data_IF_635000667015
#
_entry.id   IF_635000667015
#
_cell.length_a   1.000
_cell.length_b   1.000
_cell.length_c   1.000
_cell.angle_alpha   90.00
_cell.angle_beta   90.00
_cell.angle_gamma   90.00
#
_symmetry.space_group_name_H-M   'P 1'
#
loop_
_entity.id
_entity.type
_entity.pdbx_description
1 polymer ?
#
# COMPACT_ATOMS: atom_id res chain seq x y z
N UNK A 1 25.98 -0.72 28.47
CA UNK A 1 25.15 -0.47 27.42
C UNK A 1 24.85 0.74 26.50
N UNK A 2 25.02 0.52 25.03
CA UNK A 2 25.48 1.22 23.82
C UNK A 2 26.34 2.46 23.79
N UNK A 3 26.98 2.66 23.17
CA UNK A 3 27.04 3.90 22.10
C UNK A 3 28.47 3.27 20.71
N UNK A 4 27.49 4.11 19.58
CA UNK A 4 28.11 4.00 18.35
C UNK A 4 28.12 2.59 17.16
N UNK A 5 27.45 2.54 16.20
CA UNK A 5 27.32 2.85 15.21
C UNK A 5 28.25 2.65 13.96
N UNK A 6 27.81 2.32 12.72
CA UNK A 6 27.78 1.93 11.47
C UNK A 6 29.91 1.75 11.06
N UNK A 7 29.84 0.89 10.74
CA UNK A 7 30.15 0.82 9.25
C UNK A 7 30.83 -0.69 8.05
N UNK A 8 30.15 -0.30 7.69
CA UNK A 8 31.25 -1.38 6.23
C UNK A 8 31.10 -2.67 6.18
N UNK A 9 30.01 -3.36 5.22
CA UNK A 9 31.00 -4.23 4.32
C UNK A 9 30.16 -4.26 3.13
N UNK A 10 31.66 -3.74 2.54
CA UNK A 10 31.89 -3.85 0.77
C UNK A 10 33.00 -4.93 1.34
N UNK A 11 32.79 -6.22 0.30
CA UNK A 11 33.66 -6.72 -0.22
C UNK A 11 34.89 -6.55 -0.27
N UNK A 12 35.77 -7.91 -0.12
CA UNK A 12 36.84 -8.40 -0.97
C UNK A 12 38.31 -8.07 0.10
N UNK A 13 38.91 -9.43 -0.48
CA UNK A 13 40.63 -9.63 -0.42
C UNK A 13 40.86 -10.26 0.59
N UNK A 14 41.19 -11.53 1.08
CA UNK A 14 42.37 -12.56 0.88
C UNK A 14 44.09 -12.23 1.04
N UNK A 15 43.89 -13.29 1.95
CA UNK A 15 45.42 -13.52 2.51
C UNK A 15 45.13 -15.09 2.83
N UNK A 16 45.59 -15.79 2.18
CA UNK A 16 45.79 -17.51 2.62
C UNK A 16 47.40 -17.62 2.92
N UNK A 17 47.75 -18.10 3.91
CA UNK A 17 49.55 -18.58 3.95
C UNK A 17 49.01 -20.23 4.52
N UNK A 18 49.07 -21.40 3.36
CA UNK A 18 49.51 -22.75 3.45
C UNK A 18 50.33 -22.94 4.02
N UNK A 19 51.09 -23.71 4.70
CA UNK A 19 51.21 -25.42 3.96
C UNK A 19 50.89 -26.36 4.74
N UNK A 20 50.80 -27.56 4.13
CA UNK A 20 50.75 -28.83 3.48
C UNK A 20 50.15 -29.62 2.59
N UNK A 21 50.89 -29.90 1.59
CA UNK A 21 50.88 -31.40 1.13
C UNK A 21 49.81 -32.15 0.80
N UNK A 22 49.53 -31.86 -0.74
CA UNK A 22 48.28 -33.21 -1.52
C UNK A 22 48.77 -34.49 -1.84
N UNK A 23 47.95 -35.66 -1.95
CA UNK A 23 48.88 -36.45 -2.52
C UNK A 23 47.85 -36.18 -4.02
N UNK A 24 48.14 -36.27 -5.03
CA UNK A 24 47.75 -36.78 -6.53
C UNK A 24 46.46 -38.08 -6.59
N UNK A 25 45.74 -37.51 -6.74
CA UNK A 25 44.86 -37.62 -8.06
C UNK A 25 43.78 -37.15 -8.55
N UNK A 26 44.36 -36.90 -9.64
CA UNK A 26 43.78 -35.89 -10.77
C UNK A 26 42.50 -36.03 -11.40
N UNK A 27 41.23 -35.54 -10.63
CA UNK A 27 39.82 -35.65 -11.00
C UNK A 27 39.55 -34.21 -11.67
N UNK A 28 39.27 -33.74 -12.87
CA UNK A 28 39.23 -32.63 -13.34
C UNK A 28 38.10 -31.99 -12.49
N UNK A 29 38.64 -30.88 -12.14
CA UNK A 29 37.70 -29.85 -11.16
C UNK A 29 36.62 -28.88 -12.07
N UNK A 30 37.17 -28.83 -13.39
CA UNK A 30 36.98 -28.46 -14.39
C UNK A 30 35.84 -28.38 -15.03
N UNK A 31 34.67 -29.32 -14.65
CA UNK A 31 33.46 -30.00 -14.87
C UNK A 31 32.50 -29.75 -13.86
N UNK A 32 32.32 -29.37 -12.86
CA UNK A 32 31.43 -29.49 -11.96
C UNK A 32 30.76 -28.17 -12.26
N UNK A 33 29.29 -28.70 -12.90
CA UNK A 33 28.36 -27.68 -12.96
C UNK A 33 27.96 -27.08 -11.70
N UNK A 34 27.44 -25.56 -11.98
CA UNK A 34 27.36 -24.42 -10.80
C UNK A 34 26.72 -25.39 -9.81
N UNK A 35 26.73 -25.59 -8.26
CA UNK A 35 25.90 -26.35 -7.61
C UNK A 35 24.61 -25.50 -7.58
N UNK A 36 23.40 -25.52 -8.29
CA UNK A 36 22.76 -24.38 -7.76
C UNK A 36 22.38 -24.71 -6.38
N UNK A 37 22.15 -23.33 -6.64
CA UNK A 37 20.99 -23.37 -5.28
C UNK A 37 20.42 -23.59 -4.92
N UNK A 38 19.90 -24.04 -3.73
CA UNK A 38 18.37 -24.75 -3.81
C UNK A 38 17.43 -23.31 -3.45
N UNK A 39 16.38 -23.52 -4.48
CA UNK A 39 15.38 -22.73 -4.45
C UNK A 39 15.20 -22.34 -3.23
N UNK A 40 15.22 -20.81 -3.18
CA UNK A 40 14.23 -20.27 -1.89
C UNK A 40 12.84 -20.83 -2.06
N UNK A 41 12.05 -21.15 -0.65
CA UNK A 41 10.89 -21.65 -0.91
C UNK A 41 10.22 -20.21 -1.57
N UNK A 42 9.44 -20.64 -3.00
CA UNK A 42 8.47 -19.68 -3.09
C UNK A 42 7.87 -18.76 -2.08
N UNK A 43 8.11 -17.88 -1.62
CA UNK A 43 7.15 -16.82 -1.53
C UNK A 43 6.51 -16.24 -2.33
N UNK A 44 5.10 -16.76 -2.63
CA UNK A 44 4.41 -16.53 -3.81
C UNK A 44 4.63 -14.40 -3.55
N UNK A 45 5.27 -14.01 -4.03
CA UNK A 45 4.68 -12.36 -4.20
C UNK A 45 3.95 -12.63 -5.35
N UNK A 46 2.83 -11.88 -4.47
CA UNK A 46 1.63 -11.73 -5.38
C UNK A 46 2.28 -10.10 -6.27
N UNK A 47 1.91 -10.57 -7.43
CA UNK A 47 1.89 -9.32 -8.32
C UNK A 47 1.75 -8.22 -7.85
N UNK A 48 2.56 -7.94 -7.10
CA UNK A 48 2.45 -6.38 -6.57
C UNK A 48 3.14 -5.65 -7.16
N UNK A 49 2.51 -4.29 -7.52
CA UNK A 49 3.33 -2.91 -8.11
C UNK A 49 4.78 -2.96 -7.95
N UNK A 50 5.49 -2.61 -9.12
CA UNK A 50 7.07 -2.56 -8.79
C UNK A 50 6.80 -1.25 -7.79
N UNK A 51 8.04 -1.04 -7.41
CA UNK A 51 7.97 -0.21 -6.31
C UNK A 51 8.47 1.22 -6.86
N UNK A 52 8.67 1.40 -7.87
CA UNK A 52 8.87 2.80 -8.94
C UNK A 52 7.91 3.24 -9.63
N UNK A 53 6.96 2.81 -9.48
CA UNK A 53 5.34 3.06 -10.23
C UNK A 53 4.70 3.48 -9.20
N UNK A 54 5.12 2.94 -7.71
CA UNK A 54 3.73 3.44 -6.48
C UNK A 54 3.94 4.90 -6.50
N UNK A 55 5.43 5.47 -6.97
CA UNK A 55 5.79 6.41 -6.37
C UNK A 55 5.32 7.56 -7.18
N UNK A 56 4.78 7.38 -8.45
CA UNK A 56 3.74 8.44 -9.17
C UNK A 56 2.34 8.14 -8.85
N UNK A 57 1.81 7.68 -7.93
CA UNK A 57 0.15 7.61 -7.33
C UNK A 57 0.37 8.06 -5.76
N UNK A 58 -0.46 9.11 -6.14
CA UNK A 58 -0.80 10.27 -4.74
C UNK A 58 -1.86 9.49 -4.72
N UNK A 59 -1.94 9.68 -3.10
CA UNK A 59 -3.19 9.03 -2.01
C UNK A 59 -3.58 10.34 -0.94
N UNK A 60 -4.65 10.42 -0.51
CA UNK A 60 -5.32 11.14 0.32
C UNK A 60 -5.75 10.63 1.51
N UNK A 61 -5.33 10.61 2.47
CA UNK A 61 -5.95 9.94 3.46
C UNK A 61 -6.12 10.28 5.07
N UNK A 62 -7.76 10.83 5.28
CA UNK A 62 -7.91 11.31 6.34
C UNK A 62 -9.11 10.74 7.40
N UNK A 63 -9.17 10.85 8.52
CA UNK A 63 -10.58 11.22 9.09
C UNK A 63 -11.41 11.61 9.11
N UNK A 64 -12.84 11.21 8.81
CA UNK A 64 -13.98 11.99 8.63
C UNK A 64 -14.88 12.01 9.49
N UNK A 65 -15.32 13.31 9.73
CA UNK A 65 -16.42 13.56 10.56
C UNK A 65 -16.25 13.94 11.83
N UNK A 66 -16.37 13.31 12.98
CA UNK A 66 -16.23 14.16 14.44
C UNK A 66 -15.03 12.92 15.34
N UNK A 67 -14.20 12.47 14.40
CA UNK A 67 -13.44 11.49 14.69
C UNK A 67 -12.30 12.02 15.32
N UNK A 68 -11.80 11.65 16.11
CA UNK A 68 -10.05 11.73 16.62
C UNK A 68 -9.25 10.43 16.78
N UNK A 69 -9.42 9.72 15.89
CA UNK A 69 -8.94 8.52 15.97
C UNK A 69 -7.41 8.41 14.90
N UNK A 70 -6.57 9.34 15.19
CA UNK A 70 -5.52 9.43 13.98
C UNK A 70 -4.81 8.13 14.29
N UNK A 71 -4.44 7.64 15.26
CA UNK A 71 -3.86 6.66 15.08
C UNK A 71 -3.57 5.50 14.19
N UNK A 72 -4.61 4.95 13.58
CA UNK A 72 -4.99 3.83 12.99
C UNK A 72 -4.57 4.58 11.41
N UNK A 73 -4.87 5.86 11.09
CA UNK A 73 -4.47 6.41 9.88
C UNK A 73 -3.25 6.47 9.51
N UNK A 74 -2.24 7.13 11.08
CA UNK A 74 -1.10 7.42 11.08
C UNK A 74 -0.25 6.07 10.36
N UNK A 75 -0.49 5.15 11.12
CA UNK A 75 0.09 3.81 11.02
C UNK A 75 0.02 3.19 9.59
N UNK A 76 -1.13 3.39 8.74
CA UNK A 76 -1.43 3.37 7.35
C UNK A 76 -0.55 4.11 6.35
N UNK A 77 -1.03 5.27 6.87
CA UNK A 77 -0.08 6.26 5.91
C UNK A 77 1.53 6.33 6.19
N UNK A 78 2.25 5.52 6.98
CA UNK A 78 3.72 5.16 7.12
C UNK A 78 3.85 3.82 6.18
N UNK A 79 2.78 3.18 6.29
CA UNK A 79 3.19 1.36 6.14
C UNK A 79 2.72 2.16 4.23
N UNK A 80 2.13 2.41 4.02
CA UNK A 80 1.83 3.32 2.63
C UNK A 80 2.92 4.07 1.95
N UNK A 81 3.54 4.54 2.64
CA UNK A 81 5.08 5.36 2.67
C UNK A 81 6.02 4.93 2.34
N UNK A 82 6.21 3.54 2.80
CA UNK A 82 7.06 2.89 3.19
C UNK A 82 6.61 2.07 1.96
N UNK A 83 5.73 1.20 1.33
CA UNK A 83 5.55 0.89 0.25
C UNK A 83 6.11 1.95 -0.70
N UNK A 84 6.03 2.95 -0.95
CA UNK A 84 6.67 3.66 -2.28
C UNK A 84 5.46 4.71 -2.34
N UNK A 85 4.51 4.68 -1.84
CA UNK A 85 3.21 5.71 -2.20
C UNK A 85 3.63 7.05 -1.85
N UNK A 86 2.89 8.00 -2.93
CA UNK A 86 3.08 9.23 -2.02
C UNK A 86 1.55 9.63 -1.16
N UNK A 87 1.34 9.71 -0.19
CA UNK A 87 0.60 10.34 1.06
C UNK A 87 0.42 11.31 1.71
N UNK A 88 -0.34 12.09 1.33
CA UNK A 88 -1.08 13.31 1.78
C UNK A 88 -2.00 13.00 3.11
N UNK A 89 -1.52 13.06 4.36
CA UNK A 89 -2.84 12.82 5.32
C UNK A 89 -2.85 13.80 5.82
N UNK A 90 -4.60 14.31 5.83
CA UNK A 90 -5.49 14.98 6.60
C UNK A 90 -5.78 15.08 7.67
N UNK A 91 -5.86 15.78 9.11
CA UNK A 91 -5.93 15.47 9.93
C UNK A 91 -7.19 14.94 10.54
N UNK A 92 -7.42 15.21 11.69
CA UNK A 92 -8.84 14.76 12.38
C UNK A 92 -9.89 16.05 12.18
N UNK A 93 -11.69 15.37 12.06
CA UNK A 93 -12.46 16.50 11.98
C UNK A 93 -12.60 17.07 10.62
N UNK A 94 -11.78 16.31 9.47
CA UNK A 94 -12.25 16.84 8.41
C UNK A 94 -13.55 16.94 7.80
N UNK A 95 -14.22 17.49 7.33
CA UNK A 95 -15.11 17.27 6.51
C UNK A 95 -14.94 17.05 4.95
N UNK A 96 -16.20 16.01 4.33
CA UNK A 96 -15.86 15.67 2.84
C UNK A 96 -15.06 16.75 1.80
N UNK A 97 -15.42 17.98 2.18
CA UNK A 97 -15.54 19.06 0.81
C UNK A 97 -13.62 19.25 1.46
N UNK A 98 -13.66 19.32 2.45
CA UNK A 98 -11.53 19.61 1.97
C UNK A 98 -11.11 18.17 1.65
N UNK A 99 -11.53 17.05 2.13
CA UNK A 99 -10.94 15.88 1.08
C UNK A 99 -10.64 16.52 -0.18
N UNK A 100 -11.92 16.59 -0.84
CA UNK A 100 -12.00 17.14 -2.18
C UNK A 100 -10.81 17.96 -2.84
N UNK A 101 -10.72 18.99 -1.69
CA UNK A 101 -9.97 20.44 -2.32
C UNK A 101 -8.48 19.58 -2.35
N UNK A 102 -8.13 18.70 -0.92
CA UNK A 102 -7.03 18.23 -0.81
C UNK A 102 -6.53 17.38 -2.21
N UNK A 103 -7.19 16.83 -2.59
CA UNK A 103 -7.51 15.73 -3.88
C UNK A 103 -7.34 16.18 -4.79
N UNK A 104 -7.82 17.49 -5.26
CA UNK A 104 -7.52 18.88 -6.53
C UNK A 104 -6.12 18.99 -6.10
N UNK A 105 -5.87 19.59 -4.96
CA UNK A 105 -4.63 20.70 -4.85
C UNK A 105 -3.20 19.98 -5.15
N UNK A 106 -3.54 17.99 -4.97
CA UNK A 106 -2.37 17.37 -4.59
C UNK A 106 -2.28 16.25 -6.12
N UNK A 107 -3.60 16.87 -6.89
CA UNK A 107 -3.55 15.95 -8.26
C UNK A 107 -3.22 14.59 -7.43
N UNK A 108 -4.33 14.18 -6.53
CA UNK A 108 -4.53 12.41 -5.91
C UNK A 108 -4.66 11.76 -7.02
N UNK A 109 -4.55 10.54 -7.22
CA UNK A 109 -5.19 9.84 -8.04
C UNK A 109 -6.51 8.63 -6.75
N UNK A 110 -6.41 8.60 -5.93
CA UNK A 110 -7.24 8.09 -4.98
C UNK A 110 -7.09 9.18 -3.76
N UNK A 111 -8.59 8.75 -2.61
CA UNK A 111 -8.84 9.06 -1.70
C UNK A 111 -9.34 7.61 -1.08
N UNK A 112 -8.55 8.21 0.40
CA UNK A 112 -8.74 6.75 1.58
C UNK A 112 -9.51 7.71 2.65
N UNK A 113 -10.63 7.00 3.03
CA UNK A 113 -11.30 7.58 3.97
C UNK A 113 -11.31 7.10 5.35
N UNK A 114 -11.20 7.62 6.47
CA UNK A 114 -11.46 6.42 7.96
C UNK A 114 -12.34 6.94 8.56
N UNK A 115 -13.23 6.22 9.05
CA UNK A 115 -14.55 6.22 9.99
C UNK A 115 -14.22 5.14 11.03
N UNK A 116 -13.82 5.09 12.12
CA UNK A 116 -13.88 4.26 13.31
C UNK A 116 -15.28 4.77 14.74
N UNK A 117 -15.70 5.85 13.89
CA UNK A 117 -16.97 6.22 14.83
C UNK A 117 -18.05 5.52 14.46
N UNK A 118 -18.21 4.70 13.60
CA UNK A 118 -19.51 3.71 13.64
C UNK A 118 -20.53 4.14 12.66
N UNK A 119 -20.45 5.64 12.39
CA UNK A 119 -21.73 6.63 11.66
C UNK A 119 -21.19 6.97 10.15
N UNK A 120 -19.77 5.84 9.65
CA UNK A 120 -19.29 5.89 8.38
C UNK A 120 -20.83 6.16 6.83
N UNK A 121 -21.55 5.85 7.40
CA UNK A 121 -22.81 5.62 6.28
C UNK A 121 -23.06 7.11 5.88
N UNK A 122 -22.91 7.90 7.22
CA UNK A 122 -23.68 9.36 7.22
C UNK A 122 -22.74 10.32 6.24
N UNK A 123 -21.69 10.10 6.82
CA UNK A 123 -20.09 10.95 6.36
C UNK A 123 -19.61 10.99 5.08
N UNK A 124 -20.22 9.20 4.29
CA UNK A 124 -19.68 9.12 2.70
C UNK A 124 -20.80 8.85 1.85
N UNK A 125 -22.05 9.33 2.75
CA UNK A 125 -23.20 9.62 1.72
C UNK A 125 -23.27 11.06 1.10
N UNK A 126 -23.37 11.05 -0.57
CA UNK A 126 -23.04 12.37 -1.10
C UNK A 126 -21.70 12.44 -1.76
N UNK A 127 -20.51 11.71 -1.07
CA UNK A 127 -19.33 12.04 -0.87
C UNK A 127 -18.95 12.08 -2.43
N UNK A 128 -19.47 10.97 -2.89
CA UNK A 128 -19.22 10.79 -4.54
C UNK A 128 -19.46 11.58 -5.37
N UNK A 129 -20.97 12.28 -5.35
CA UNK A 129 -21.58 13.70 -5.89
C UNK A 129 -20.87 15.05 -5.60
N UNK A 130 -20.08 14.61 -4.79
CA UNK A 130 -19.07 15.87 -4.17
C UNK A 130 -17.67 15.64 -5.40
N UNK A 131 -17.67 14.29 -5.05
CA UNK A 131 -16.33 14.02 -5.84
C UNK A 131 -16.50 14.60 -7.70
N UNK A 132 -17.81 14.38 -8.33
CA UNK A 132 -18.25 14.22 -9.25
C UNK A 132 -18.40 15.97 -9.70
N UNK A 133 -18.86 16.84 -8.78
CA UNK A 133 -18.94 18.43 -8.68
C UNK A 133 -17.51 18.91 -9.00
N UNK A 134 -16.97 18.44 -8.18
CA UNK A 134 -15.45 18.86 -8.53
C UNK A 134 -14.29 18.61 -9.59
N UNK A 135 -14.96 17.46 -10.13
CA UNK A 135 -14.77 17.24 -11.41
C UNK A 135 -13.81 15.66 -11.58
N UNK A 136 -13.76 14.86 -9.59
CA UNK A 136 -13.07 14.02 -9.87
C UNK A 136 -13.99 12.85 -9.94
N UNK A 137 -14.27 12.27 -11.22
CA UNK A 137 -15.23 10.97 -11.32
C UNK A 137 -14.51 9.73 -11.85
N UNK A 138 -13.18 9.88 -12.12
CA UNK A 138 -12.49 8.82 -12.27
C UNK A 138 -11.46 8.14 -10.64
N UNK A 139 -11.46 8.79 -10.22
CA UNK A 139 -10.96 8.96 -8.96
C UNK A 139 -11.05 7.68 -7.81
N UNK A 140 -10.43 7.24 -7.39
CA UNK A 140 -10.62 5.85 -6.34
C UNK A 140 -11.12 6.07 -5.21
N UNK A 141 -11.72 5.67 -5.02
CA UNK A 141 -12.66 5.83 -2.91
C UNK A 141 -12.58 4.49 -2.52
N UNK A 142 -11.89 4.80 -1.73
CA UNK A 142 -11.44 4.06 -0.55
C UNK A 142 -12.04 4.23 0.98
N UNK A 143 -13.23 3.51 1.78
CA UNK A 143 -13.35 3.91 2.71
C UNK A 143 -13.15 2.45 3.96
N UNK A 144 -12.48 3.05 5.26
CA UNK A 144 -11.90 2.00 6.34
C UNK A 144 -12.25 2.05 7.65
N UNK A 145 -12.15 1.27 8.39
CA UNK A 145 -12.45 1.30 9.79
C UNK A 145 -13.63 1.02 10.37
N UNK A 146 -14.14 1.32 11.00
CA UNK A 146 -15.52 0.66 12.15
C UNK A 146 -16.71 1.48 11.52
N UNK A 147 -17.39 1.16 10.03
CA UNK A 147 -18.02 1.93 9.50
C UNK A 147 -19.88 1.72 9.98
N UNK A 148 -20.24 0.75 11.33
CA UNK A 148 -21.30 0.98 11.12
C UNK A 148 -21.62 0.45 12.89
N UNK A 149 -22.02 1.12 13.67
CA UNK A 149 -22.21 0.64 15.09
C UNK A 149 -23.67 -0.72 14.80
N UNK A 150 -23.29 -1.63 15.42
CA UNK A 150 -23.85 -2.75 15.42
C UNK A 150 -23.34 -4.41 14.64
N UNK A 151 -24.42 -5.09 15.39
CA UNK A 151 -24.11 -6.73 14.66
C UNK A 151 -24.59 -6.68 12.94
N UNK A 152 -24.11 -5.88 12.46
CA UNK A 152 -24.42 -5.91 11.22
C UNK A 152 -23.23 -7.19 10.55
N UNK A 153 -23.95 -8.09 9.51
CA UNK A 153 -22.78 -8.60 8.74
C UNK A 153 -21.81 -8.20 7.65
N UNK A 154 -20.88 -8.33 7.52
CA UNK A 154 -20.16 -7.41 6.49
C UNK A 154 -20.13 -7.03 5.53
N UNK A 155 -20.84 -8.06 4.94
CA UNK A 155 -21.11 -8.20 3.25
C UNK A 155 -22.56 -7.10 2.93
N UNK A 156 -23.08 -7.01 3.96
CA UNK A 156 -24.55 -5.87 3.91
C UNK A 156 -23.55 -4.68 3.93
N UNK A 157 -22.81 -4.35 5.02
CA UNK A 157 -22.08 -3.06 4.83
C UNK A 157 -21.13 -2.70 4.10
N UNK A 158 -20.41 -3.71 3.14
CA UNK A 158 -19.69 -3.51 2.13
C UNK A 158 -20.61 -3.33 0.94
N UNK A 159 -21.16 -3.88 0.57
CA UNK A 159 -22.54 -3.52 -0.25
C UNK A 159 -22.91 -2.05 -0.37
N UNK A 160 -23.28 -1.81 0.78
CA UNK A 160 -23.85 0.00 1.02
C UNK A 160 -22.74 0.45 0.19
N UNK A 161 -21.40 0.48 0.81
CA UNK A 161 -20.43 1.42 0.30
C UNK A 161 -20.45 1.26 -0.76
N UNK A 162 -20.39 0.02 -1.66
CA UNK A 162 -20.11 -0.11 -2.96
C UNK A 162 -21.30 0.43 -3.29
N UNK A 163 -22.34 0.66 -3.50
CA UNK A 163 -23.91 0.95 -3.89
C UNK A 163 -24.10 3.06 -3.64
N UNK A 164 -22.87 3.08 -2.47
CA UNK A 164 -23.12 4.86 -2.44
C UNK A 164 -21.47 5.59 -3.63
N UNK A 165 -21.07 4.55 -4.47
CA UNK A 165 -19.84 4.76 -5.14
C UNK A 165 -18.47 4.69 -4.57
N UNK A 166 -18.42 3.67 -3.73
CA UNK A 166 -16.96 3.73 -2.84
C UNK A 166 -16.58 2.82 -4.46
N UNK A 167 -14.86 2.33 -4.43
CA UNK A 167 -14.54 1.14 -4.98
C UNK A 167 -14.11 -0.04 -4.04
N UNK A 168 -14.06 0.26 -2.49
CA UNK A 168 -13.69 -0.69 -1.17
C UNK A 168 -13.70 -0.10 -0.20
N UNK A 169 -14.18 -1.10 0.67
CA UNK A 169 -14.78 -1.07 1.66
C UNK A 169 -13.50 -2.08 2.57
N UNK A 170 -12.75 -1.44 3.86
CA UNK A 170 -12.18 -2.45 4.30
C UNK A 170 -12.44 -2.22 6.17
N UNK A 171 -12.78 -3.84 6.27
CA UNK A 171 -12.94 -3.82 7.28
C UNK A 171 -11.76 -3.41 8.67
N UNK A 172 -12.62 -3.47 9.86
CA UNK A 172 -11.67 -3.10 11.34
C UNK A 172 -10.80 -4.25 11.42
N UNK A 173 -9.59 -4.04 11.11
CA UNK A 173 -8.36 -5.37 11.79
C UNK A 173 -7.80 -5.23 10.18
N UNK A 174 -8.20 -4.99 9.38
CA UNK A 174 -7.24 -5.08 8.04
C UNK A 174 -5.90 -5.43 8.13
N UNK A 175 -4.61 -5.76 7.98
CA UNK A 175 -3.70 -5.85 7.41
C UNK A 175 -3.29 -5.10 6.75
N UNK A 176 -2.45 -3.80 7.25
CA UNK A 176 -1.56 -2.75 5.80
C UNK A 176 -1.19 -3.50 4.84
N UNK A 177 -0.56 -5.43 4.61
CA UNK A 177 -0.14 -5.74 3.16
C UNK A 177 -1.12 -5.90 2.29
N UNK A 178 -2.50 -5.90 3.20
CA UNK A 178 -3.96 -6.66 2.54
C UNK A 178 -4.52 -4.93 1.39
N UNK A 179 -4.07 -3.95 2.33
CA UNK A 179 -4.11 -2.57 1.93
C UNK A 179 -3.55 -2.67 0.39
N UNK A 180 -2.19 -2.54 0.65
CA UNK A 180 -1.57 -2.53 -0.41
C UNK A 180 -1.45 -3.17 -1.59
N UNK A 181 -2.02 -4.56 -1.10
CA UNK A 181 -2.15 -5.65 -2.29
C UNK A 181 -3.81 -5.21 -3.46
N UNK A 182 -4.45 -4.40 -2.15
CA UNK A 182 -5.57 -4.36 -3.00
C UNK A 182 -5.48 -2.93 -3.73
N UNK A 183 -4.60 -2.31 -3.13
CA UNK A 183 -4.31 -0.58 -4.20
C UNK A 183 -3.29 -1.03 -5.26
N UNK A 184 -2.77 -1.91 -5.25
CA UNK A 184 -1.39 -2.39 -6.37
C UNK A 184 -2.49 -2.85 -7.64
N UNK A 185 -3.46 -3.95 -7.05
CA UNK A 185 -4.50 -4.35 -8.32
C UNK A 185 -5.14 -3.52 -8.91
N UNK A 186 -5.49 -2.57 -8.41
CA UNK A 186 -6.39 -1.43 -8.72
C UNK A 186 -5.63 -0.18 -9.46
N UNK A 187 -4.77 0.18 -9.06
CA UNK A 187 -3.90 0.88 -9.78
C UNK A 187 -3.03 0.64 -11.16
N UNK A 188 -3.03 -0.95 -11.25
CA UNK A 188 -2.31 -1.44 -12.14
C UNK A 188 -3.30 -1.85 -13.51
N UNK A 189 -5.01 -2.08 -12.86
CA UNK A 189 -5.94 -2.02 -13.87
C UNK A 189 -6.23 -0.59 -14.36
N UNK A 190 -5.97 0.47 -13.87
CA UNK A 190 -6.40 1.75 -14.29
C UNK A 190 -5.30 2.09 -15.31
N UNK A 191 -3.78 1.68 -15.03
CA UNK A 191 -2.76 2.44 -16.21
C UNK A 191 -3.04 1.22 -16.89
N UNK A 192 -3.45 -0.12 -16.60
CA UNK A 192 -4.02 -0.79 -18.25
C UNK A 192 -4.90 -0.41 -19.12
N UNK A 193 -6.27 -0.16 -18.44
CA UNK A 193 -6.46 0.83 -19.23
C UNK A 193 -6.82 2.11 -19.79
N UNK A 194 -6.11 2.66 -18.88
CA UNK A 194 -5.17 4.12 -20.25
C UNK A 194 -4.65 3.86 -20.85
N UNK A 195 -3.73 2.82 -21.07
CA UNK A 195 -2.91 2.43 -22.19
C UNK A 195 -3.58 1.86 -23.48
N UNK A 196 -4.99 1.50 -23.36
CA UNK A 196 -5.68 0.91 -24.63
C UNK A 196 -6.47 2.13 -25.21
N UNK A 197 -6.96 3.33 -24.71
CA UNK A 197 -7.44 4.67 -25.22
C UNK A 197 -6.37 5.33 -26.00
N UNK A 198 -5.27 5.13 -25.74
CA UNK A 198 -4.39 5.87 -26.40
C UNK A 198 -3.39 5.58 -27.75
N UNK A 199 -4.30 4.25 -27.83
CA UNK A 199 -3.60 3.24 -29.33
C UNK A 199 -4.97 3.60 -30.29
#
# INVERSE_FOLDING_TARGET
MWVRCLSRNLCARSNDSRPRSCPSSRRNWANRSPRQRPPLGQCTVTETLDPSKRKDVTLVTGVIGSDTHIVGNRILSMALEEAGYTIVTLGALTPADEFIKAAIETAADGIMVSSLYGQGELDCRGFRELCVEAGLEDILLYVGGNLVVGKTPWDVVEKRFLDMGFDRAFPPGTRTLEVIDALDKDFTARTEGKRISDS
#
